data_IF_582052346480
#
_entry.id   IF_582052346480
#
_cell.length_a   1.000
_cell.length_b   1.000
_cell.length_c   1.000
_cell.angle_alpha   90.00
_cell.angle_beta   90.00
_cell.angle_gamma   90.00
#
_symmetry.space_group_name_H-M   'P 1'
#
loop_
_entity.id
_entity.type
_entity.pdbx_description
1 polymer ?
#
# COMPACT_ATOMS: atom_id res chain seq x y z
N UNK A 1 -33.54 65.76 11.12
CA UNK A 1 -33.28 66.37 9.65
C UNK A 1 -33.41 65.07 8.96
N UNK A 2 -34.33 64.51 8.42
CA UNK A 2 -33.92 63.05 7.31
C UNK A 2 -33.02 62.89 6.92
N UNK A 3 -33.21 61.47 6.51
CA UNK A 3 -32.98 60.74 5.53
C UNK A 3 -32.75 59.07 5.37
N UNK A 4 -34.01 58.76 4.83
CA UNK A 4 -34.25 57.20 5.10
C UNK A 4 -33.57 56.44 4.13
N UNK A 5 -33.47 55.42 5.07
CA UNK A 5 -32.71 53.75 4.31
C UNK A 5 -33.70 52.98 3.69
N UNK A 6 -33.65 52.39 2.22
CA UNK A 6 -34.55 51.51 1.97
C UNK A 6 -34.00 49.93 2.07
N UNK A 7 -35.02 49.22 2.46
CA UNK A 7 -34.38 48.19 2.63
C UNK A 7 -34.16 47.48 1.44
N UNK A 8 -33.17 46.17 1.27
CA UNK A 8 -32.58 45.75 -0.13
C UNK A 8 -33.29 44.35 0.17
N UNK A 9 -33.33 43.81 -1.01
CA UNK A 9 -34.71 42.51 -1.92
C UNK A 9 -33.90 41.39 -1.06
N UNK A 10 -34.49 40.76 -0.04
CA UNK A 10 -34.40 39.18 -0.28
C UNK A 10 -35.19 38.66 -1.13
N UNK A 11 -34.48 37.93 -2.12
CA UNK A 11 -34.94 37.17 -3.42
C UNK A 11 -33.97 36.78 -4.80
N UNK A 12 -33.04 35.60 -4.04
CA UNK A 12 -32.93 34.11 -4.93
C UNK A 12 -32.03 33.33 -4.59
N UNK A 13 -32.47 32.14 -3.67
CA UNK A 13 -32.36 31.61 -3.48
C UNK A 13 -31.98 30.72 -4.75
N UNK A 14 -30.48 30.60 -4.70
CA UNK A 14 -29.45 29.72 -5.45
C UNK A 14 -29.91 28.17 -6.05
N UNK A 15 -30.37 27.48 -6.85
CA UNK A 15 -30.91 26.06 -7.13
C UNK A 15 -29.62 25.43 -7.81
N UNK A 16 -28.28 25.90 -7.51
CA UNK A 16 -27.38 25.12 -7.83
C UNK A 16 -26.60 24.17 -6.96
N UNK A 17 -27.13 24.26 -5.68
CA UNK A 17 -26.43 23.48 -4.54
C UNK A 17 -26.64 21.68 -5.33
N UNK A 18 -27.64 20.91 -6.36
CA UNK A 18 -28.21 19.49 -6.14
C UNK A 18 -27.21 18.76 -7.20
N UNK A 19 -26.18 19.51 -8.39
CA UNK A 19 -25.59 19.32 -9.26
C UNK A 19 -24.20 18.82 -8.98
N UNK A 20 -23.76 19.53 -7.74
CA UNK A 20 -22.04 19.37 -7.46
C UNK A 20 -21.90 17.69 -6.64
N UNK A 21 -22.77 17.43 -5.85
CA UNK A 21 -22.88 16.21 -5.41
C UNK A 21 -22.85 14.82 -6.19
N UNK A 22 -23.35 14.57 -7.46
CA UNK A 22 -23.91 14.03 -8.13
C UNK A 22 -22.25 13.59 -9.08
N UNK A 23 -21.50 14.71 -9.23
CA UNK A 23 -20.17 14.26 -9.93
C UNK A 23 -18.97 13.94 -8.68
N UNK A 24 -19.19 14.96 -7.80
CA UNK A 24 -18.20 14.26 -6.87
C UNK A 24 -18.38 12.39 -6.78
N UNK A 25 -19.72 11.91 -6.75
CA UNK A 25 -19.80 10.63 -6.62
C UNK A 25 -19.38 9.71 -7.65
N UNK A 26 -19.73 10.16 -8.83
CA UNK A 26 -19.52 9.79 -9.94
C UNK A 26 -17.65 9.58 -10.53
N UNK A 27 -17.37 10.81 -9.76
CA UNK A 27 -15.67 10.62 -9.83
C UNK A 27 -15.05 9.85 -9.01
N UNK A 28 -15.70 9.70 -7.57
CA UNK A 28 -15.24 8.66 -6.49
C UNK A 28 -15.78 7.43 -6.86
N UNK A 29 -16.00 7.09 -7.82
CA UNK A 29 -16.31 5.44 -8.28
C UNK A 29 -15.53 5.09 -9.27
N UNK A 30 -15.16 5.76 -10.10
CA UNK A 30 -14.32 5.94 -11.42
C UNK A 30 -12.78 6.26 -10.70
N UNK A 31 -12.69 6.47 -9.75
CA UNK A 31 -11.17 6.43 -9.12
C UNK A 31 -11.17 4.86 -8.63
N UNK A 32 -11.73 4.76 -7.76
CA UNK A 32 -12.29 3.39 -7.22
C UNK A 32 -11.81 2.16 -8.46
N UNK A 33 -12.53 1.93 -9.18
CA UNK A 33 -12.59 1.13 -10.72
C UNK A 33 -11.25 1.25 -10.83
N UNK A 34 -10.34 2.13 -11.37
CA UNK A 34 -9.52 2.18 -11.97
C UNK A 34 -8.09 2.08 -10.48
N UNK A 35 -7.98 1.67 -9.34
CA UNK A 35 -7.33 1.81 -8.24
C UNK A 35 -6.42 0.40 -8.67
N UNK A 36 -5.10 0.84 -8.36
CA UNK A 36 -4.09 -0.78 -9.29
C UNK A 36 -4.26 -1.62 -7.74
N UNK A 37 -3.79 -2.61 -8.60
CA UNK A 37 -3.82 -3.84 -7.86
C UNK A 37 -2.75 -3.98 -6.22
N UNK A 38 -3.30 -4.57 -5.51
CA UNK A 38 -2.63 -4.56 -4.23
C UNK A 38 -1.97 -5.46 -3.37
N UNK A 39 -1.52 -6.53 -4.28
CA UNK A 39 -1.40 -7.89 -4.29
C UNK A 39 -0.08 -7.86 -4.55
N UNK A 40 0.98 -6.99 -4.68
CA UNK A 40 2.23 -7.36 -5.02
C UNK A 40 2.92 -6.56 -3.59
N UNK A 41 2.63 -5.46 -3.34
CA UNK A 41 3.06 -4.56 -2.32
C UNK A 41 1.98 -5.24 -0.83
N UNK A 42 0.94 -6.04 -0.62
CA UNK A 42 0.46 -6.91 0.10
C UNK A 42 1.30 -8.15 0.71
N UNK A 43 1.75 -8.70 -0.74
CA UNK A 43 2.80 -9.65 -0.65
C UNK A 43 4.03 -9.60 0.43
N UNK A 44 4.88 -8.17 0.02
CA UNK A 44 5.67 -7.93 -0.13
C UNK A 44 5.84 -7.29 1.38
N UNK A 45 4.39 -6.81 1.74
CA UNK A 45 4.38 -6.28 3.40
C UNK A 45 3.96 -7.49 4.51
N UNK A 46 3.92 -8.77 4.08
CA UNK A 46 3.30 -9.72 4.60
C UNK A 46 4.55 -10.94 4.91
N UNK A 47 5.47 -10.15 3.70
CA UNK A 47 6.90 -11.48 3.85
C UNK A 47 7.58 -10.63 4.81
N UNK A 48 7.69 -9.29 5.07
CA UNK A 48 8.80 -8.26 5.64
C UNK A 48 8.34 -8.69 6.97
N UNK A 49 6.77 -8.94 7.23
CA UNK A 49 6.45 -9.37 9.15
C UNK A 49 6.78 -10.79 9.06
N UNK A 50 7.39 -11.53 8.43
CA UNK A 50 7.53 -12.72 8.38
C UNK A 50 6.12 -13.48 8.71
N UNK A 51 4.77 -12.78 7.79
CA UNK A 51 3.31 -13.50 8.26
C UNK A 51 2.47 -14.52 7.10
N UNK A 52 4.19 -14.57 5.87
CA UNK A 52 3.41 -15.37 4.75
C UNK A 52 3.33 -16.69 5.21
N UNK A 53 4.33 -17.63 5.38
CA UNK A 53 4.01 -19.08 6.33
C UNK A 53 2.14 -19.07 6.89
N UNK A 54 2.02 -18.70 7.54
CA UNK A 54 0.62 -17.97 8.59
C UNK A 54 -0.06 -17.91 7.72
N UNK A 55 0.09 -16.87 6.29
CA UNK A 55 -1.37 -17.01 5.38
C UNK A 55 -1.30 -18.29 4.37
N UNK A 56 -0.41 -18.51 4.22
CA UNK A 56 -0.56 -20.01 3.43
C UNK A 56 -1.39 -21.17 4.12
N UNK A 57 -1.09 -21.46 5.32
CA UNK A 57 -1.86 -22.30 6.38
C UNK A 57 -3.07 -22.02 6.60
N UNK A 58 -3.55 -20.85 6.23
CA UNK A 58 -4.67 -20.28 6.70
C UNK A 58 -5.75 -20.37 5.34
N UNK A 59 -5.41 -19.84 4.17
CA UNK A 59 -5.73 -19.88 3.01
C UNK A 59 -5.82 -21.73 2.30
N UNK A 60 -4.90 -22.22 2.74
CA UNK A 60 -5.29 -24.39 2.96
C UNK A 60 -6.31 -24.64 3.66
N UNK A 61 -6.02 -24.54 5.09
CA UNK A 61 -7.50 -25.03 6.08
C UNK A 61 -8.34 -24.33 5.44
N UNK A 62 -8.89 -22.84 5.16
CA UNK A 62 -9.93 -22.74 4.82
C UNK A 62 -10.60 -22.63 3.43
N UNK A 63 -9.49 -22.77 2.37
CA UNK A 63 -10.10 -23.89 1.01
C UNK A 63 -10.44 -25.19 1.59
N UNK A 64 -9.80 -26.09 1.93
CA UNK A 64 -10.05 -27.29 2.47
C UNK A 64 -10.75 -27.30 2.79
N UNK A 65 -11.37 -26.71 3.81
CA UNK A 65 -12.70 -26.99 4.65
C UNK A 65 -13.76 -26.98 3.79
N UNK A 66 -13.70 -25.68 2.89
CA UNK A 66 -14.92 -25.65 1.63
C UNK A 66 -15.07 -26.97 0.54
N UNK A 67 -13.86 -27.45 0.50
CA UNK A 67 -13.83 -28.71 -0.66
C UNK A 67 -14.28 -30.04 0.38
N UNK A 68 -13.87 -30.04 1.45
CA UNK A 68 -14.46 -31.20 2.36
C UNK A 68 -15.64 -30.80 2.63
N UNK A 69 -16.32 -29.62 3.20
CA UNK A 69 -17.89 -29.64 3.21
C UNK A 69 -18.96 -29.85 2.22
N UNK A 70 -18.31 -29.44 1.02
CA UNK A 70 -19.01 -29.52 -0.40
C UNK A 70 -18.31 -31.21 -0.87
N UNK A 71 -17.50 -31.75 -0.37
CA UNK A 71 -17.40 -33.52 -0.50
C UNK A 71 -18.42 -34.21 0.45
N UNK A 72 -18.95 -33.65 1.70
CA UNK A 72 -19.70 -33.97 2.93
C UNK A 72 -20.95 -34.21 2.33
N UNK A 73 -21.36 -33.30 1.84
CA UNK A 73 -22.96 -33.29 0.79
C UNK A 73 -22.87 -34.31 0.06
N UNK A 74 -22.06 -34.68 -0.63
CA UNK A 74 -22.54 -36.46 -1.54
C UNK A 74 -22.83 -37.08 -0.98
N UNK A 75 -22.35 -37.41 0.52
CA UNK A 75 -22.99 -38.56 1.44
C UNK A 75 -24.30 -37.98 1.71
N UNK A 76 -24.69 -36.76 2.13
CA UNK A 76 -25.84 -36.40 2.70
C UNK A 76 -27.72 -36.41 1.54
N UNK A 77 -28.75 -37.47 2.48
CA UNK A 77 -29.55 -37.21 1.84
C UNK A 77 -30.42 -35.95 1.03
N UNK A 78 -29.81 -34.09 1.39
CA UNK A 78 -30.38 -33.26 1.54
C UNK A 78 -29.48 -32.96 0.65
N UNK A 79 -28.03 -33.63 0.14
CA UNK A 79 -27.12 -33.49 -0.38
C UNK A 79 -27.50 -33.44 -2.55
N UNK A 80 -26.90 -33.72 -3.45
CA UNK A 80 -26.64 -33.87 -4.45
C UNK A 80 -27.30 -34.97 -5.30
N UNK A 81 -28.81 -35.12 -5.46
CA UNK A 81 -29.55 -36.73 -5.96
C UNK A 81 -29.41 -36.65 -7.83
N UNK A 82 -29.33 -35.61 -8.29
CA UNK A 82 -29.17 -36.43 -9.95
C UNK A 82 -27.32 -36.25 -10.02
N UNK A 83 -27.32 -37.14 -11.24
CA UNK A 83 -25.87 -37.74 -11.87
C UNK A 83 -25.24 -36.15 -12.14
N UNK A 84 -25.99 -35.29 -13.08
CA UNK A 84 -25.42 -34.11 -12.99
C UNK A 84 -25.17 -33.23 -11.94
N UNK A 85 -26.07 -33.22 -10.63
CA UNK A 85 -25.71 -32.47 -9.29
C UNK A 85 -24.50 -33.16 -8.77
N UNK A 86 -24.10 -34.34 -8.74
CA UNK A 86 -22.89 -35.03 -7.56
C UNK A 86 -21.90 -35.05 -9.09
N UNK A 87 -21.76 -35.15 -9.99
CA UNK A 87 -20.57 -34.77 -10.90
C UNK A 87 -20.08 -33.32 -10.32
N UNK A 88 -20.97 -32.20 -10.62
CA UNK A 88 -20.54 -30.86 -10.47
C UNK A 88 -20.22 -30.99 -9.00
N UNK A 89 -20.64 -31.51 -8.31
CA UNK A 89 -20.16 -31.29 -6.67
C UNK A 89 -18.78 -31.88 -6.50
N UNK A 90 -18.33 -32.89 -7.26
CA UNK A 90 -17.22 -33.76 -7.28
C UNK A 90 -15.95 -32.90 -7.79
N UNK A 91 -16.65 -32.07 -9.10
CA UNK A 91 -15.57 -31.02 -9.77
C UNK A 91 -15.13 -29.75 -8.91
N UNK A 92 -16.22 -29.55 -8.14
CA UNK A 92 -16.31 -28.29 -7.07
C UNK A 92 -15.41 -28.55 -6.42
N UNK A 93 -15.81 -29.68 -5.43
CA UNK A 93 -14.64 -30.23 -4.58
C UNK A 93 -13.30 -30.63 -4.88
N UNK A 94 -13.39 -30.91 -5.60
CA UNK A 94 -12.08 -31.62 -5.92
C UNK A 94 -10.92 -30.29 -6.87
N UNK A 95 -11.69 -29.13 -7.10
CA UNK A 95 -10.88 -27.84 -8.07
C UNK A 95 -10.36 -26.92 -6.61
N UNK A 96 -11.60 -26.98 -5.69
CA UNK A 96 -10.88 -25.86 -4.37
C UNK A 96 -10.07 -26.47 -3.50
N UNK A 97 -9.94 -28.08 -3.78
CA UNK A 97 -8.67 -29.26 -2.79
C UNK A 97 -7.32 -28.84 -3.48
N UNK A 98 -7.36 -28.62 -5.03
CA UNK A 98 -6.22 -28.16 -5.55
C UNK A 98 -5.81 -27.41 -5.54
N UNK A 99 -6.59 -26.29 -5.33
CA UNK A 99 -6.02 -24.49 -5.44
C UNK A 99 -5.85 -24.64 -3.57
N UNK A 100 -6.78 -26.00 -2.45
CA UNK A 100 -5.74 -25.54 -1.32
C UNK A 100 -4.30 -25.74 -1.43
N UNK A 101 -4.27 -27.57 -2.01
CA UNK A 101 -2.94 -28.05 -1.50
C UNK A 101 -1.55 -27.31 -2.42
N UNK A 102 -2.07 -26.28 -3.75
CA UNK A 102 -0.71 -25.33 -3.87
C UNK A 102 -0.42 -24.47 -3.24
N UNK A 103 -1.11 -24.10 -1.89
CA UNK A 103 -0.91 -22.98 -1.10
C UNK A 103 0.41 -23.82 0.08
N UNK A 104 0.32 -25.24 -0.01
CA UNK A 104 1.39 -25.58 0.43
C UNK A 104 2.91 -25.38 0.22
N UNK A 105 2.79 -25.70 -0.90
CA UNK A 105 3.90 -25.54 -2.02
C UNK A 105 4.49 -23.52 -1.91
N UNK A 106 3.58 -23.21 -2.35
CA UNK A 106 4.26 -21.73 -2.59
C UNK A 106 2.95 -20.75 -2.44
N UNK A 107 3.73 -19.49 -1.76
CA UNK A 107 2.53 -18.40 -2.12
C UNK A 107 2.19 -18.19 -3.83
N UNK A 108 1.14 -18.11 -4.51
CA UNK A 108 0.53 -17.92 -5.30
C UNK A 108 1.08 -16.72 -6.72
N UNK A 109 1.48 -16.53 -7.70
CA UNK A 109 2.03 -15.60 -8.39
C UNK A 109 0.83 -14.65 -8.21
N UNK A 110 0.63 -13.49 -8.78
CA UNK A 110 -0.49 -12.54 -8.67
C UNK A 110 -1.42 -13.03 -10.19
N UNK A 111 -1.20 -13.70 -11.00
CA UNK A 111 -1.73 -14.35 -12.27
C UNK A 111 -2.52 -15.23 -12.01
N UNK A 112 -1.64 -16.55 -11.10
CA UNK A 112 -2.34 -17.48 -10.45
C UNK A 112 -3.33 -17.36 -9.23
N UNK A 113 -3.01 -16.26 -8.54
CA UNK A 113 -3.94 -15.70 -7.24
C UNK A 113 -5.22 -15.29 -8.39
N UNK A 114 -5.55 -14.69 -9.10
CA UNK A 114 -5.96 -14.48 -10.41
C UNK A 114 -7.30 -15.23 -10.51
N UNK A 115 -6.56 -16.27 -11.02
CA UNK A 115 -7.17 -17.29 -11.50
C UNK A 115 -7.90 -18.65 -10.50
N UNK A 116 -6.93 -18.10 -9.58
CA UNK A 116 -7.56 -19.36 -8.11
C UNK A 116 -8.63 -18.64 -8.13
N UNK A 117 -9.09 -17.31 -7.71
CA UNK A 117 -10.55 -16.48 -7.44
C UNK A 117 -11.55 -16.81 -8.63
N UNK A 118 -11.10 -16.46 -9.33
CA UNK A 118 -11.89 -16.95 -10.71
C UNK A 118 -12.55 -18.69 -10.76
N UNK A 119 -11.81 -19.55 -10.68
CA UNK A 119 -11.79 -20.79 -10.38
C UNK A 119 -13.04 -21.25 -9.10
N UNK A 120 -12.29 -20.86 -7.86
CA UNK A 120 -12.99 -20.65 -6.78
C UNK A 120 -14.83 -20.13 -6.75
N UNK A 121 -14.68 -19.03 -7.45
CA UNK A 121 -16.14 -18.57 -7.73
C UNK A 121 -16.85 -19.41 -8.31
N UNK A 122 -16.27 -20.14 -9.63
CA UNK A 122 -17.21 -21.21 -10.11
C UNK A 122 -17.00 -22.51 -9.11
N UNK A 123 -16.44 -22.85 -8.36
CA UNK A 123 -16.46 -23.97 -7.78
C UNK A 123 -17.30 -24.15 -6.58
N UNK A 124 -17.08 -22.72 -6.04
CA UNK A 124 -18.33 -22.45 -4.81
C UNK A 124 -19.72 -22.21 -5.59
N UNK A 125 -19.84 -21.70 -6.35
CA UNK A 125 -21.19 -21.31 -7.24
C UNK A 125 -22.19 -23.04 -7.77
N UNK A 126 -21.00 -23.75 -8.57
CA UNK A 126 -21.26 -25.27 -8.74
C UNK A 126 -21.69 -25.84 -7.26
N UNK A 127 -20.78 -26.04 -6.69
CA UNK A 127 -20.94 -26.84 -5.46
C UNK A 127 -22.24 -26.67 -4.23
N UNK A 128 -22.56 -24.98 -4.52
CA UNK A 128 -23.44 -24.92 -3.65
C UNK A 128 -24.84 -24.78 -4.33
N UNK A 129 -24.85 -24.72 -5.94
CA UNK A 129 -26.12 -24.67 -7.24
C UNK A 129 -26.36 -26.18 -7.07
N UNK A 130 -25.62 -27.47 -6.56
CA UNK A 130 -25.93 -28.49 -6.96
C UNK A 130 -26.45 -29.37 -5.82
N UNK A 131 -26.89 -28.61 -4.54
CA UNK A 131 -27.24 -29.27 -3.53
C UNK A 131 -29.00 -29.28 -3.78
N UNK A 132 -29.55 -30.38 -3.54
CA UNK A 132 -30.78 -30.57 -3.63
C UNK A 132 -31.79 -29.67 -2.57
N UNK A 133 -31.89 -29.19 -1.27
CA UNK A 133 -32.56 -29.20 -0.79
C UNK A 133 -31.64 -27.33 -1.03
N UNK A 134 -32.64 -26.21 -1.10
CA UNK A 134 -31.93 -25.00 -1.57
C UNK A 134 -31.63 -24.54 0.06
N UNK A 135 -32.18 -25.13 0.89
CA UNK A 135 -31.88 -24.49 2.17
C UNK A 135 -30.87 -24.47 2.76
N UNK A 136 -29.81 -25.58 2.41
CA UNK A 136 -29.07 -26.23 2.69
C UNK A 136 -28.30 -25.37 1.55
N UNK A 137 -27.92 -25.18 0.46
CA UNK A 137 -27.56 -24.74 -0.45
C UNK A 137 -27.10 -23.21 -0.47
N UNK A 138 -28.18 -22.55 0.37
CA UNK A 138 -28.09 -21.43 1.29
C UNK A 138 -27.07 -20.75 1.77
N UNK A 139 -26.75 -21.91 2.98
CA UNK A 139 -25.67 -22.21 4.02
C UNK A 139 -24.30 -22.63 3.29
N UNK A 140 -24.33 -23.06 2.47
CA UNK A 140 -22.67 -23.00 1.61
C UNK A 140 -22.69 -21.85 0.90
N UNK A 141 -23.51 -20.73 0.75
CA UNK A 141 -22.86 -19.57 -0.22
C UNK A 141 -22.21 -18.41 0.54
N UNK A 142 -22.41 -19.08 2.03
CA UNK A 142 -21.28 -18.25 2.96
C UNK A 142 -20.52 -18.36 2.61
N UNK A 143 -19.33 -19.21 1.94
CA UNK A 143 -17.80 -19.39 1.43
C UNK A 143 -17.69 -18.06 0.46
N UNK A 144 -18.66 -17.18 0.17
CA UNK A 144 -18.66 -16.17 -0.86
C UNK A 144 -17.81 -14.84 0.16
N UNK A 145 -18.31 -15.16 1.11
CA UNK A 145 -17.83 -13.79 2.22
C UNK A 145 -16.70 -13.96 2.52
N UNK A 146 -16.00 -15.26 2.85
CA UNK A 146 -14.43 -15.19 2.74
C UNK A 146 -13.80 -14.74 1.27
N UNK A 147 -14.16 -15.37 0.18
CA UNK A 147 -13.60 -15.15 -1.40
C UNK A 147 -13.42 -14.02 -1.51
N UNK A 148 -14.79 -12.76 -1.47
CA UNK A 148 -14.93 -11.93 -1.45
C UNK A 148 -13.90 -11.02 -0.65
N UNK A 149 -13.70 -11.11 0.64
CA UNK A 149 -12.66 -11.23 1.50
C UNK A 149 -11.55 -11.02 0.82
N UNK A 150 -11.22 -12.32 0.50
CA UNK A 150 -9.42 -12.28 -0.36
C UNK A 150 -9.57 -11.33 -1.33
N UNK A 151 -10.54 -11.67 -2.10
CA UNK A 151 -10.55 -10.67 -3.34
C UNK A 151 -9.98 -9.17 -2.94
N UNK A 152 -10.88 -8.73 -2.15
CA UNK A 152 -11.26 -7.17 -1.82
C UNK A 152 -9.54 -6.58 -1.42
N UNK A 153 -9.21 -7.76 -0.37
CA UNK A 153 -7.71 -7.35 -0.09
C UNK A 153 -6.88 -7.27 -0.90
N UNK A 154 -6.74 -8.48 -2.06
CA UNK A 154 -5.14 -8.73 -2.94
C UNK A 154 -5.94 -8.25 -4.09
N UNK A 155 -6.75 -7.90 -4.95
CA UNK A 155 -7.32 -7.69 -6.21
C UNK A 155 -8.16 -6.61 -6.14
N UNK A 156 -8.02 -6.21 -7.52
CA UNK A 156 -8.72 -4.92 -8.04
C UNK A 156 -10.21 -5.31 -8.31
N UNK A 157 -10.90 -3.67 -8.29
CA UNK A 157 -12.50 -3.39 -8.30
C UNK A 157 -13.24 -4.53 -9.44
N UNK A 158 -12.31 -5.00 -10.18
CA UNK A 158 -13.42 -5.72 -11.22
C UNK A 158 -13.51 -6.97 -10.78
N UNK A 159 -12.25 -7.79 -10.32
CA UNK A 159 -12.67 -9.52 -9.68
C UNK A 159 -13.46 -9.09 -8.61
N UNK A 160 -13.55 -8.50 -7.78
CA UNK A 160 -14.36 -8.16 -6.48
C UNK A 160 -15.86 -7.93 -7.10
N UNK A 161 -15.90 -7.44 -7.79
CA UNK A 161 -17.39 -7.26 -9.26
C UNK A 161 -17.88 -8.16 -8.97
N UNK A 162 -16.91 -9.04 -10.09
CA UNK A 162 -17.77 -10.70 -10.23
C UNK A 162 -17.59 -11.43 -9.57
N UNK A 163 -17.07 -11.57 -7.88
CA UNK A 163 -17.19 -12.56 -6.89
C UNK A 163 -18.54 -11.74 -5.98
N UNK A 164 -19.06 -10.22 -6.37
CA UNK A 164 -19.84 -10.03 -4.92
C UNK A 164 -20.99 -10.65 -5.94
N UNK A 165 -20.50 -10.30 -7.49
CA UNK A 165 -21.89 -10.39 -8.98
C UNK A 165 -22.48 -11.98 -8.46
N UNK A 166 -21.32 -13.22 -8.71
CA UNK A 166 -21.37 -14.41 -8.46
C UNK A 166 -22.21 -15.06 -7.19
N UNK A 167 -21.92 -14.21 -6.10
CA UNK A 167 -22.07 -14.77 -4.69
C UNK A 167 -24.02 -13.98 -4.75
N UNK A 168 -24.17 -13.29 -4.84
CA UNK A 168 -25.33 -12.42 -4.84
C UNK A 168 -26.25 -13.45 -6.03
N UNK A 169 -26.03 -13.98 -7.00
CA UNK A 169 -26.83 -14.33 -8.21
C UNK A 169 -27.27 -16.05 -7.87
N UNK A 170 -25.91 -16.48 -7.20
CA UNK A 170 -26.40 -17.68 -6.25
C UNK A 170 -26.88 -17.79 -5.29
N UNK A 171 -27.07 -16.82 -4.29
CA UNK A 171 -28.08 -16.34 -3.41
C UNK A 171 -29.42 -16.53 -3.84
N UNK A 172 -29.63 -15.77 -4.95
CA UNK A 172 -30.97 -15.10 -5.25
C UNK A 172 -31.38 -16.45 -6.03
N UNK A 173 -30.62 -17.18 -6.91
CA UNK A 173 -30.97 -18.03 -7.48
C UNK A 173 -31.76 -19.39 -6.31
N UNK A 174 -30.79 -19.78 -5.32
CA UNK A 174 -30.71 -20.13 -4.20
C UNK A 174 -32.11 -20.00 -3.35
N UNK A 175 -32.82 -18.65 -3.07
CA UNK A 175 -33.78 -17.78 -2.63
C UNK A 175 -34.85 -18.19 -3.30
N UNK A 176 -35.06 -17.92 -4.60
CA UNK A 176 -36.08 -18.23 -5.70
C UNK A 176 -36.82 -20.04 -5.34
N UNK A 177 -35.78 -20.82 -5.44
CA UNK A 177 -35.95 -22.33 -5.38
C UNK A 177 -36.40 -22.47 -3.58
N UNK A 178 -36.17 -21.43 -2.83
CA UNK A 178 -37.13 -21.81 -1.35
C UNK A 178 -38.51 -21.14 -1.27
N UNK A 179 -39.13 -19.99 -2.06
CA UNK A 179 -39.46 -19.70 -2.38
C UNK A 179 -40.79 -20.26 -3.38
N UNK A 180 -40.13 -21.26 -4.29
CA UNK A 180 -41.27 -21.54 -5.31
C UNK A 180 -41.34 -23.21 -4.45
N UNK A 181 -40.56 -23.39 -3.41
CA UNK A 181 -41.15 -24.21 -2.19
C UNK A 181 -42.43 -24.05 -1.53
N UNK A 182 -42.67 -22.74 -1.81
CA UNK A 182 -43.24 -22.43 -0.74
C UNK A 182 -43.46 -21.63 0.25
N UNK A 183 -41.95 -21.30 0.74
CA UNK A 183 -41.42 -20.39 2.03
C UNK A 183 -40.81 -18.86 1.47
N UNK A 184 -41.71 -18.31 1.49
CA UNK A 184 -41.37 -16.69 0.57
C UNK A 184 -40.72 -16.11 1.37
N UNK A 185 -40.99 -15.76 3.04
CA UNK A 185 -40.59 -15.44 4.00
C UNK A 185 -39.42 -15.60 4.75
N UNK A 186 -38.91 -17.29 4.39
CA UNK A 186 -37.81 -17.74 4.76
C UNK A 186 -36.67 -17.26 3.62
N UNK A 187 -36.81 -17.47 2.04
CA UNK A 187 -36.14 -16.79 1.21
C UNK A 187 -35.66 -15.86 1.70
N UNK A 188 -36.68 -14.89 1.69
CA UNK A 188 -36.22 -13.64 1.66
C UNK A 188 -35.41 -13.43 3.08
N UNK A 189 -35.41 -13.45 4.14
CA UNK A 189 -34.65 -13.32 5.86
C UNK A 189 -33.32 -13.91 5.15
N UNK A 190 -33.45 -15.06 4.54
CA UNK A 190 -31.98 -15.90 4.21
C UNK A 190 -31.18 -14.78 3.12
N UNK A 191 -31.99 -14.62 2.34
CA UNK A 191 -30.82 -13.75 1.02
C UNK A 191 -30.98 -12.21 1.88
N UNK A 192 -31.71 -11.38 2.60
CA UNK A 192 -30.79 -10.62 3.38
C UNK A 192 -29.62 -10.61 4.11
N UNK A 193 -29.46 -11.64 4.97
CA UNK A 193 -28.42 -11.83 5.56
C UNK A 193 -27.17 -12.41 4.97
N UNK A 194 -27.14 -13.06 3.98
CA UNK A 194 -26.75 -13.16 2.95
C UNK A 194 -25.83 -12.33 2.50
N UNK A 195 -26.66 -11.58 2.02
CA UNK A 195 -26.27 -10.53 0.79
C UNK A 195 -25.41 -9.27 1.39
N UNK A 196 -25.88 -9.32 2.57
CA UNK A 196 -25.82 -8.50 4.18
C UNK A 196 -24.15 -8.57 4.12
N UNK A 197 -23.78 -10.05 4.51
CA UNK A 197 -22.40 -10.64 4.88
C UNK A 197 -21.79 -10.20 3.71
N UNK A 198 -22.16 -10.47 2.72
CA UNK A 198 -21.40 -10.42 1.10
C UNK A 198 -20.76 -9.27 0.98
N UNK A 199 -21.73 -8.08 1.12
CA UNK A 199 -21.28 -6.76 0.84
C UNK A 199 -20.76 -6.39 1.96
N UNK A 200 -20.85 -6.56 3.72
CA UNK A 200 -20.57 -6.09 4.66
C UNK A 200 -18.88 -6.28 4.98
N UNK A 201 -18.49 -7.60 4.71
CA UNK A 201 -16.94 -8.01 4.79
C UNK A 201 -16.03 -7.22 4.08
N UNK A 202 -16.48 -7.84 2.59
CA UNK A 202 -15.26 -6.82 1.43
C UNK A 202 -14.95 -5.18 1.66
N UNK A 203 -16.37 -4.43 2.05
CA UNK A 203 -15.80 -3.21 2.05
C UNK A 203 -15.83 -2.82 3.62
N UNK A 204 -15.79 -3.71 4.27
CA UNK A 204 -14.90 -3.37 5.71
C UNK A 204 -13.34 -3.43 5.51
N UNK A 205 -12.92 -4.80 4.76
CA UNK A 205 -11.93 -5.23 4.32
C UNK A 205 -11.10 -3.89 3.46
N UNK A 206 -12.04 -3.38 2.71
CA UNK A 206 -11.32 -2.04 1.90
C UNK A 206 -11.03 -0.81 2.27
N UNK A 207 -12.18 -0.50 3.40
CA UNK A 207 -12.00 1.00 4.42
C UNK A 207 -10.43 0.31 5.16
N UNK A 208 -10.40 -0.80 5.69
CA UNK A 208 -9.23 -0.86 6.62
C UNK A 208 -8.07 -1.06 5.52
N UNK A 209 -8.18 -1.33 4.64
CA UNK A 209 -6.98 -1.29 3.55
C UNK A 209 -6.66 0.16 3.13
N UNK A 210 -7.67 0.60 2.77
CA UNK A 210 -7.42 2.27 2.81
C UNK A 210 -6.98 3.27 3.68
N UNK A 211 -7.60 2.88 4.88
CA UNK A 211 -7.01 3.41 6.43
C UNK A 211 -5.40 3.10 6.57
N UNK A 212 -4.98 2.32 6.11
CA UNK A 212 -3.78 1.12 6.82
C UNK A 212 -2.90 1.87 5.37
N UNK A 213 -3.16 1.96 4.37
CA UNK A 213 -2.47 2.76 3.13
C UNK A 213 -2.30 3.91 3.60
N UNK A 214 -3.23 4.97 3.74
CA UNK A 214 -3.49 6.17 4.37
C UNK A 214 -2.64 6.54 5.40
N UNK A 215 -2.59 5.73 6.52
CA UNK A 215 -1.37 5.89 7.62
C UNK A 215 -0.18 5.56 7.38
N UNK A 216 0.06 4.66 6.55
CA UNK A 216 1.42 4.03 5.93
C UNK A 216 1.69 5.52 5.28
N UNK A 217 1.11 6.07 4.57
CA UNK A 217 1.17 7.48 3.02
C UNK A 217 1.08 8.54 3.91
N UNK A 218 1.09 8.98 5.28
CA UNK A 218 1.03 9.94 5.99
C UNK A 218 2.25 10.06 7.07
N UNK A 219 2.44 8.52 7.41
CA UNK A 219 4.36 8.46 8.07
C UNK A 219 5.58 8.63 6.85
N UNK A 220 5.62 10.33 6.52
CA UNK A 220 6.42 10.57 5.81
C UNK A 220 7.52 11.39 7.01
N UNK A 221 7.65 10.99 7.87
CA UNK A 221 8.63 11.33 8.91
C UNK A 221 9.09 9.92 9.70
N UNK A 222 10.15 9.98 9.92
CA UNK A 222 10.97 8.81 10.73
C UNK A 222 10.51 9.56 12.79
N UNK A 223 9.91 8.23 12.54
CA UNK A 223 9.50 8.69 14.63
C UNK A 223 10.64 8.63 15.42
N UNK A 224 11.56 8.83 15.28
CA UNK A 224 12.48 9.08 16.02
C UNK A 224 13.17 10.44 16.11
N UNK A 225 13.60 10.91 15.32
CA UNK A 225 14.18 11.95 14.65
C UNK A 225 13.05 12.52 14.16
N UNK A 226 11.69 12.92 14.08
CA UNK A 226 11.25 13.74 13.34
C UNK A 226 11.25 14.07 11.99
N UNK A 227 12.83 13.39 11.27
CA UNK A 227 13.19 14.20 10.60
C UNK A 227 12.44 13.18 8.94
N UNK A 228 12.35 13.74 7.81
CA UNK A 228 11.78 13.27 7.07
C UNK A 228 12.04 12.10 6.99
N UNK A 229 11.24 11.10 6.67
CA UNK A 229 12.24 9.40 6.24
C UNK A 229 12.18 9.29 4.74
N UNK A 230 12.51 8.20 4.10
CA UNK A 230 13.45 7.80 2.15
C UNK A 230 12.15 8.40 1.54
N UNK A 231 10.74 8.52 1.84
CA UNK A 231 9.40 8.92 1.05
C UNK A 231 9.28 10.04 1.11
N UNK A 232 9.61 10.96 2.15
CA UNK A 232 9.48 12.29 2.64
C UNK A 232 10.77 12.91 2.14
N UNK A 233 11.85 12.72 1.75
CA UNK A 233 13.10 12.68 0.97
C UNK A 233 12.71 12.60 -0.44
N UNK A 234 12.15 11.73 -1.40
CA UNK A 234 11.46 12.07 -2.21
C UNK A 234 10.71 13.07 -3.03
N UNK A 235 9.50 13.39 -1.81
CA UNK A 235 8.54 14.53 -1.79
C UNK A 235 9.02 15.39 -2.12
N UNK A 236 10.04 15.92 -0.92
CA UNK A 236 10.66 17.15 -0.97
C UNK A 236 11.76 17.79 -2.11
N UNK A 237 12.41 16.61 -2.45
CA UNK A 237 13.50 16.42 -3.49
C UNK A 237 12.46 17.00 -4.76
N UNK A 238 11.62 16.35 -5.02
CA UNK A 238 10.56 16.02 -6.03
C UNK A 238 10.09 18.06 -5.72
N UNK A 239 9.41 18.45 -4.87
CA UNK A 239 9.37 19.60 -4.60
C UNK A 239 10.55 20.60 -5.14
N UNK A 240 11.91 20.45 -4.81
CA UNK A 240 12.69 21.77 -4.94
C UNK A 240 12.98 21.22 -6.59
N UNK A 241 12.68 20.16 -7.19
CA UNK A 241 12.92 20.31 -9.12
C UNK A 241 11.56 21.11 -9.52
N UNK A 242 10.71 20.77 -9.06
CA UNK A 242 9.53 21.45 -9.50
C UNK A 242 9.35 22.77 -9.57
N UNK A 243 10.08 23.38 -8.48
CA UNK A 243 9.84 25.11 -8.55
C UNK A 243 11.41 25.67 -8.33
N UNK A 244 12.37 24.80 -9.40
CA UNK A 244 13.63 25.35 -9.91
C UNK A 244 13.16 26.48 -10.86
N UNK A 245 14.30 27.44 -10.60
CA UNK A 245 14.52 28.22 -11.69
C UNK A 245 15.68 28.18 -12.97
N UNK A 246 15.32 27.32 -13.49
CA UNK A 246 15.89 26.93 -14.75
C UNK A 246 16.70 27.83 -15.71
N UNK A 247 16.74 29.07 -15.29
CA UNK A 247 16.60 30.44 -16.21
C UNK A 247 18.61 30.16 -15.31
N UNK A 248 18.78 30.25 -13.90
CA UNK A 248 20.11 29.96 -13.50
C UNK A 248 20.63 29.04 -13.42
N UNK A 249 20.04 27.82 -14.35
CA UNK A 249 21.27 26.46 -14.41
C UNK A 249 21.64 26.14 -13.33
N UNK A 250 20.68 25.90 -12.20
CA UNK A 250 21.36 25.70 -10.80
C UNK A 250 21.73 23.69 -10.92
N UNK A 251 22.42 23.91 -9.99
CA UNK A 251 22.81 22.03 -9.57
C UNK A 251 22.13 21.81 -8.49
N UNK A 252 21.37 20.40 -9.06
CA UNK A 252 20.74 19.79 -8.33
C UNK A 252 21.51 19.05 -7.59
N UNK A 253 22.38 18.90 -6.37
CA UNK A 253 23.11 17.78 -5.29
C UNK A 253 22.27 17.37 -4.45
N UNK A 254 22.67 16.05 -4.51
CA UNK A 254 22.41 15.17 -3.10
C UNK A 254 23.12 14.41 -2.87
N UNK A 255 23.25 14.68 -1.42
CA UNK A 255 24.50 13.67 -0.45
C UNK A 255 23.84 12.60 0.09
N UNK A 256 24.83 11.17 0.48
CA UNK A 256 24.66 10.30 1.45
C UNK A 256 25.28 10.74 2.03
N UNK A 257 25.09 10.52 3.64
CA UNK A 257 25.28 10.86 4.68
C UNK A 257 25.35 9.24 5.64
N UNK A 258 26.04 8.95 6.31
CA UNK A 258 26.42 7.97 7.31
C UNK A 258 27.72 8.40 8.54
N UNK A 259 26.99 7.93 9.91
CA UNK A 259 27.77 8.06 10.64
C UNK A 259 28.94 7.07 10.99
N UNK A 260 29.99 7.57 10.87
CA UNK A 260 31.29 6.86 11.43
C UNK A 260 31.24 6.29 12.55
N UNK A 261 31.35 4.76 13.20
CA UNK A 261 31.49 3.99 13.81
C UNK A 261 30.14 3.90 14.56
N UNK A 262 29.13 4.06 14.66
CA UNK A 262 27.61 3.96 15.04
C UNK A 262 27.47 3.14 15.97
N UNK A 263 27.62 1.69 14.88
CA UNK A 263 27.91 0.22 15.48
C UNK A 263 28.53 -0.15 16.82
N UNK A 264 29.95 0.69 16.72
CA UNK A 264 30.63 0.50 17.56
C UNK A 264 30.04 1.68 19.18
N UNK A 265 29.49 2.63 18.91
CA UNK A 265 28.89 3.34 20.21
C UNK A 265 27.80 2.53 20.32
N UNK A 266 27.01 2.32 19.79
CA UNK A 266 26.03 1.60 20.62
C UNK A 266 26.30 0.20 21.23
N UNK A 267 27.49 -0.46 20.54
CA UNK A 267 27.90 -1.93 21.64
C UNK A 267 28.68 -1.23 22.68
N UNK A 268 29.48 0.25 22.79
CA UNK A 268 29.91 0.24 23.98
C UNK A 268 28.58 1.18 25.30
N UNK A 269 27.84 2.55 24.40
CA UNK A 269 27.31 2.64 25.28
C UNK A 269 25.46 3.10 25.21
N UNK A 270 25.22 1.78 24.57
CA UNK A 270 23.78 1.26 24.47
C UNK A 270 22.63 2.02 23.29
N UNK A 271 22.04 0.91 22.82
CA UNK A 271 21.17 1.33 21.77
C UNK A 271 20.58 3.02 22.54
N UNK A 272 19.97 3.25 24.14
CA UNK A 272 19.60 4.97 24.00
C UNK A 272 20.31 5.62 23.81
N UNK A 273 21.75 5.48 24.12
CA UNK A 273 23.00 6.50 23.84
C UNK A 273 22.81 6.57 22.62
N UNK A 274 22.99 5.92 21.57
CA UNK A 274 22.53 5.95 19.96
C UNK A 274 21.16 6.27 19.59
N UNK A 275 20.23 6.66 20.06
CA UNK A 275 19.20 7.32 19.92
C UNK A 275 18.96 8.95 20.31
N UNK A 276 19.81 8.96 21.31
CA UNK A 276 20.07 10.12 21.51
C UNK A 276 20.70 11.02 20.46
N UNK A 277 22.04 10.68 20.00
CA UNK A 277 23.50 10.69 19.03
C UNK A 277 22.61 10.98 17.85
N UNK A 278 20.79 10.25 17.54
CA UNK A 278 20.77 10.34 16.51
C UNK A 278 19.54 11.66 16.18
N UNK A 279 19.13 11.91 17.38
CA UNK A 279 18.38 12.99 17.68
C UNK A 279 19.04 14.10 17.33
N UNK A 280 20.04 14.24 17.72
CA UNK A 280 21.42 15.45 18.24
C UNK A 280 21.28 15.68 16.84
N UNK A 281 22.54 14.91 15.89
CA UNK A 281 22.55 15.02 14.38
C UNK A 281 21.40 15.36 13.85
N UNK A 282 20.48 15.02 13.65
CA UNK A 282 19.00 15.64 13.48
C UNK A 282 18.65 16.52 13.17
N UNK A 283 18.66 17.31 14.74
CA UNK A 283 18.77 18.87 15.09
C UNK A 283 19.90 19.61 14.55
N UNK A 284 20.99 19.20 14.48
CA UNK A 284 22.11 19.81 14.17
C UNK A 284 22.04 19.98 12.44
N UNK A 285 21.71 18.73 11.59
CA UNK A 285 21.41 18.62 10.03
C UNK A 285 20.08 19.81 10.33
N UNK A 286 19.20 19.75 10.57
CA UNK A 286 17.93 20.71 10.73
C UNK A 286 18.08 22.51 10.88
N UNK A 287 19.24 22.51 11.34
CA UNK A 287 19.05 24.28 11.74
C UNK A 287 20.34 24.50 11.22
N UNK A 288 21.36 23.61 10.20
CA UNK A 288 22.35 24.48 9.57
C UNK A 288 21.69 23.97 7.48
N UNK A 289 20.54 23.27 7.44
CA UNK A 289 19.82 23.47 6.25
C UNK A 289 19.11 24.35 5.85
N UNK A 290 18.95 25.11 5.01
CA UNK A 290 18.02 25.89 5.05
C UNK A 290 17.00 25.95 4.16
N UNK A 291 15.45 26.73 3.71
CA UNK A 291 14.55 26.53 3.38
C UNK A 291 14.46 25.61 1.96
N UNK A 292 15.75 25.92 1.14
CA UNK A 292 15.77 25.51 -0.26
C UNK A 292 16.63 23.73 -0.21
N UNK A 293 16.23 23.06 0.94
CA UNK A 293 16.85 22.08 0.83
C UNK A 293 15.57 20.87 1.36
N UNK A 294 16.33 19.62 1.08
CA UNK A 294 15.46 18.29 1.52
C UNK A 294 16.34 17.65 2.52
N UNK A 295 16.08 17.37 3.49
CA UNK A 295 16.86 16.22 4.09
C UNK A 295 15.91 15.02 4.72
N UNK A 296 16.34 13.97 4.84
CA UNK A 296 15.60 12.66 5.77
C UNK A 296 16.64 12.00 6.44
N UNK A 297 16.35 11.27 7.43
CA UNK A 297 16.88 10.11 8.16
C UNK A 297 16.25 9.20 6.97
N UNK A 298 17.17 7.97 6.08
CA UNK A 298 16.90 6.93 5.23
C UNK A 298 16.86 5.49 5.92
N UNK A 299 17.76 5.35 6.53
CA UNK A 299 18.17 4.40 6.94
C UNK A 299 18.66 3.98 9.05
N UNK A 300 19.25 3.14 9.66
CA UNK A 300 19.74 3.51 10.84
C UNK A 300 20.48 4.60 11.48
N UNK A 301 21.34 4.63 10.17
CA UNK A 301 22.51 5.58 10.86
C UNK A 301 22.97 6.73 9.47
N UNK A 302 22.20 6.56 8.50
CA UNK A 302 21.54 7.29 7.34
C UNK A 302 20.82 8.17 7.06
N UNK A 303 21.72 9.21 6.41
CA UNK A 303 20.37 10.39 6.25
C UNK A 303 20.78 10.80 4.45
N UNK A 304 19.92 11.55 4.48
CA UNK A 304 20.22 12.10 2.88
C UNK A 304 19.94 13.65 2.70
N UNK A 305 20.34 14.46 1.75
CA UNK A 305 19.89 15.46 1.75
C UNK A 305 20.39 15.80 0.22
N UNK A 306 19.43 16.75 0.01
CA UNK A 306 19.41 18.03 -1.23
C UNK A 306 19.43 19.29 -1.23
N UNK A 307 19.68 19.98 -2.28
CA UNK A 307 19.13 21.06 -2.73
C UNK A 307 20.00 21.12 -4.03
N UNK A 308 19.09 22.63 -4.12
CA UNK A 308 19.24 23.60 -5.33
C UNK A 308 20.31 24.51 -5.36
N UNK A 309 21.56 24.45 -5.81
CA UNK A 309 22.51 26.06 -5.45
C UNK A 309 23.28 25.86 -6.63
N UNK A 310 24.61 26.69 -6.62
CA UNK A 310 25.93 26.39 -7.52
C UNK A 310 26.44 25.20 -7.11
N UNK A 311 27.91 24.66 -7.68
CA UNK A 311 28.74 23.44 -6.96
C UNK A 311 29.47 24.52 -5.46
N UNK A 312 29.69 25.50 -5.50
CA UNK A 312 30.27 26.19 -4.44
C UNK A 312 29.69 26.24 -3.14
N UNK A 313 28.40 26.52 -3.26
CA UNK A 313 27.31 26.21 -2.56
C UNK A 313 27.14 25.04 -2.16
N UNK A 314 27.01 24.16 -2.68
CA UNK A 314 27.10 22.82 -2.36
C UNK A 314 28.00 22.10 -1.51
N UNK A 315 29.12 22.35 -1.68
CA UNK A 315 30.09 22.49 -1.14
C UNK A 315 30.50 22.50 0.63
N UNK A 316 30.09 23.92 0.32
CA UNK A 316 30.41 24.73 1.15
C UNK A 316 28.90 24.50 2.96
N UNK A 317 27.83 24.13 2.09
CA UNK A 317 26.83 23.51 2.65
C UNK A 317 27.00 22.76 3.23
N UNK A 318 27.91 21.02 2.46
CA UNK A 318 28.07 19.99 3.05
C UNK A 318 29.07 19.68 3.88
N UNK A 319 30.21 20.89 4.18
CA UNK A 319 31.15 21.04 5.21
C UNK A 319 30.67 21.53 6.06
N UNK A 320 30.08 22.53 5.98
CA UNK A 320 28.97 23.27 7.13
C UNK A 320 27.87 21.57 7.93
N UNK A 321 27.46 21.25 7.17
CA UNK A 321 26.68 20.12 7.46
C UNK A 321 27.98 19.19 8.64
N UNK A 322 28.79 18.44 7.81
CA UNK A 322 29.84 17.70 8.58
C UNK A 322 30.71 18.01 9.59
N UNK A 323 31.00 19.40 10.00
CA UNK A 323 31.10 20.10 10.99
C UNK A 323 30.06 20.13 11.78
N UNK A 324 28.70 20.31 11.05
CA UNK A 324 27.85 20.34 12.79
C UNK A 324 27.68 19.42 12.90
N UNK A 325 27.84 17.91 12.17
CA UNK A 325 27.75 16.46 13.12
C UNK A 325 28.99 16.38 13.97
N UNK A 326 30.25 16.72 13.40
CA UNK A 326 31.58 16.67 14.49
C UNK A 326 31.59 17.42 15.75
N UNK A 327 30.22 18.61 15.72
CA UNK A 327 29.99 19.48 16.85
C UNK A 327 28.81 18.53 18.13
N UNK A 328 28.29 17.60 17.60
CA UNK A 328 27.67 16.68 18.25
C UNK A 328 28.70 16.32 19.36
N UNK A 329 27.92 16.02 21.02
CA UNK A 329 28.45 15.81 21.70
C UNK A 329 28.67 13.84 21.28
N UNK A 330 29.41 13.53 21.79
CA UNK A 330 29.84 11.87 21.75
C UNK A 330 30.96 11.78 20.70
N UNK A 331 31.17 12.44 19.77
CA UNK A 331 32.27 12.25 19.00
C UNK A 331 32.44 11.86 18.16
N UNK A 332 30.89 11.75 17.42
CA UNK A 332 30.48 10.39 16.42
C UNK A 332 30.71 11.89 15.35
N UNK A 333 31.11 11.27 14.41
CA UNK A 333 31.53 11.88 12.97
C UNK A 333 30.77 11.20 11.92
N UNK A 334 31.08 12.23 10.04
CA UNK A 334 29.71 11.21 9.13
C UNK A 334 30.55 11.05 8.06
N UNK A 335 30.78 9.97 7.14
CA UNK A 335 31.37 10.16 5.92
C UNK A 335 29.83 10.64 4.57
N UNK A 336 30.42 11.80 3.74
CA UNK A 336 29.68 12.16 3.19
C UNK A 336 30.35 12.03 1.89
N UNK A 337 28.53 11.67 0.62
CA UNK A 337 29.10 11.61 -1.01
C UNK A 337 28.48 11.99 -1.40
N UNK A 338 28.72 12.73 -2.14
CA UNK A 338 28.00 14.19 -3.12
C UNK A 338 28.35 13.58 -4.65
N UNK A 339 26.85 14.04 -5.20
CA UNK A 339 26.26 13.69 -6.51
C UNK A 339 25.78 14.81 -7.25
N UNK A 340 26.04 15.56 -8.02
CA UNK A 340 25.41 16.72 -8.65
C UNK A 340 25.23 16.71 -10.15
N UNK A 341 24.09 17.03 -10.55
CA UNK A 341 23.63 17.56 -11.97
C UNK A 341 23.12 19.27 -12.61
N UNK A 342 23.36 19.47 -13.36
CA UNK A 342 22.59 20.47 -13.77
C UNK A 342 21.20 20.53 -14.28
N UNK A 343 20.62 21.47 -13.75
CA UNK A 343 19.14 21.40 -14.50
C UNK A 343 18.88 22.30 -15.17
N UNK A 344 18.48 21.97 -16.56
CA UNK A 344 18.69 22.79 -17.53
C UNK A 344 17.02 23.16 -18.28
N UNK A 345 16.05 21.87 -17.13
CA UNK A 345 14.84 21.91 -18.08
C UNK A 345 13.92 20.99 -17.03
N UNK A 346 13.01 21.38 -17.00
CA UNK A 346 11.89 20.42 -15.97
C UNK A 346 12.27 19.16 -16.44
N UNK A 347 12.52 18.20 -14.95
CA UNK A 347 12.99 16.68 -15.22
C UNK A 347 11.65 16.06 -15.92
N UNK A 348 11.60 15.06 -16.97
CA UNK A 348 10.72 14.03 -16.98
C UNK A 348 10.32 13.17 -16.44
N UNK A 349 11.34 12.62 -15.67
CA UNK A 349 11.24 11.28 -14.94
C UNK A 349 12.19 12.33 -13.45
N UNK A 350 11.82 13.05 -12.56
CA UNK A 350 12.12 13.27 -11.57
C UNK A 350 12.50 12.24 -10.35
N UNK A 351 11.70 11.30 -10.20
CA UNK A 351 12.06 10.18 -9.40
C UNK A 351 13.59 9.17 -9.83
N UNK A 352 13.69 9.11 -11.31
CA UNK A 352 14.84 8.06 -11.62
C UNK A 352 16.02 9.22 -11.86
N UNK A 353 15.75 10.32 -11.45
CA UNK A 353 17.03 11.33 -11.37
C UNK A 353 17.03 11.06 -10.33
N UNK A 354 16.83 11.21 -9.03
CA UNK A 354 16.77 11.22 -7.81
C UNK A 354 17.40 10.06 -7.26
N UNK A 355 17.16 9.13 -8.04
CA UNK A 355 17.53 7.91 -7.39
C UNK A 355 18.78 7.62 -8.11
N UNK A 356 18.99 7.93 -9.00
CA UNK A 356 20.20 7.70 -9.40
C UNK A 356 20.93 9.02 -8.96
N UNK A 357 21.17 9.81 -8.75
CA UNK A 357 22.07 11.06 -8.00
C UNK A 357 22.40 9.75 -6.46
N UNK A 358 21.33 9.54 -6.17
CA UNK A 358 21.60 9.25 -4.83
C UNK A 358 22.11 7.46 -4.88
N UNK A 359 22.33 6.63 -6.03
CA UNK A 359 23.25 5.71 -6.02
C UNK A 359 24.46 6.16 -6.56
N UNK A 360 24.91 7.23 -6.64
CA UNK A 360 26.26 7.81 -7.32
C UNK A 360 26.91 8.22 -5.79
N UNK A 361 25.95 8.71 -5.39
CA UNK A 361 26.13 9.49 -3.48
C UNK A 361 26.41 8.75 -2.65
N UNK A 362 25.48 7.43 -2.51
CA UNK A 362 25.96 6.36 -2.08
C UNK A 362 27.73 5.64 -2.41
N UNK A 363 27.82 5.46 -3.66
CA UNK A 363 29.09 4.59 -4.06
C UNK A 363 30.19 6.09 -3.05
N UNK A 364 30.14 7.13 -3.55
CA UNK A 364 30.89 7.99 -3.31
C UNK A 364 30.95 8.18 -1.54
N UNK A 365 29.96 8.31 -1.03
CA UNK A 365 29.87 8.02 0.60
C UNK A 365 30.31 6.54 1.04
N UNK A 366 30.75 5.52 0.67
CA UNK A 366 31.21 4.50 0.58
C UNK A 366 32.86 4.00 0.44
N UNK A 367 33.34 4.77 -0.80
CA UNK A 367 35.04 5.28 -0.65
C UNK A 367 35.62 6.34 0.22
N UNK A 368 34.24 7.75 0.81
CA UNK A 368 34.64 8.32 2.19
C UNK A 368 35.46 7.50 3.13
N UNK A 369 34.05 6.49 3.87
CA UNK A 369 34.08 5.68 4.90
C UNK A 369 35.73 4.54 4.83
N UNK A 370 35.81 3.86 3.49
CA UNK A 370 37.13 3.61 3.34
C UNK A 370 38.34 4.02 3.23
N UNK A 371 38.22 5.35 3.31
CA UNK A 371 39.48 6.37 3.01
C UNK A 371 39.70 7.01 4.72
N UNK A 372 39.22 6.18 5.77
CA UNK A 372 39.24 6.64 7.19
C UNK A 372 38.10 7.45 7.52
N UNK A 373 37.11 7.92 6.88
CA UNK A 373 35.92 9.26 7.43
C UNK A 373 35.54 9.86 7.71
N UNK A 374 34.88 10.79 8.18
CA UNK A 374 35.17 12.02 8.48
C UNK A 374 35.44 13.22 7.49
N UNK A 375 34.87 12.60 6.31
CA UNK A 375 35.47 13.36 4.92
C UNK A 375 34.26 12.96 4.19
N UNK A 376 34.07 14.44 3.18
CA UNK A 376 33.24 14.48 1.91
C UNK A 376 34.11 13.65 0.54
N UNK A 377 33.27 13.34 0.14
CA UNK A 377 34.08 12.32 -1.45
C UNK A 377 33.16 12.71 -2.43
N UNK A 378 33.60 12.99 -3.77
CA UNK A 378 32.45 13.61 -4.84
C UNK A 378 32.16 12.56 -6.02
N UNK A 379 31.60 12.02 -6.29
CA UNK A 379 31.23 10.89 -7.41
C UNK A 379 31.64 11.37 -8.62
N UNK A 380 32.56 10.88 -9.31
CA UNK A 380 33.23 11.43 -10.73
C UNK A 380 32.29 11.80 -11.41
N UNK A 381 32.26 12.78 -12.11
CA UNK A 381 31.34 12.90 -13.63
C UNK A 381 31.18 12.13 -14.28
N UNK A 382 30.34 11.63 -14.72
CA UNK A 382 30.49 10.49 -15.97
C UNK A 382 30.21 11.68 -17.30
N UNK A 383 30.93 11.75 -18.77
CA UNK A 383 30.87 12.43 -19.63
C UNK A 383 29.23 12.21 -20.13
N UNK A 384 28.60 13.54 -20.02
CA UNK A 384 27.22 13.37 -21.07
C UNK A 384 27.57 12.81 -22.50
#
# INVERSE_FOLDING_TARGET
>A
MKLLSRPADITTIDSDHDHTGAQRHVHGIGLWWRQPDHYDWLTSYLKGRRLLPFMRWLMFVVLLTIAAAIALTLASPAGPQTPAQRIAAYVASAGLAVISVSYLYRWPTRVQSQVFSIAGNACIAAGVLAEADPRTAMIGAVAFVGLAGYVAFFHTAPFLVLTLGTGVATAVVSAVRIAMAGDTAMAAAKLLILCGGILAVPFCGQVMVHWLSVDSLKSSTDTLTGLPNRRGFFRSAQALLRHADYRSRPYFTVAMIDLDGFKKLNDTLGHPAGDMVLVAVADSLRHVSGSNTAIARVGGEEFLFAQLCTLDEARDSTEELRKAIAAVPWGVTASFGLASTVIRAPALKPLELIEWLIARADSAMYAAKRSGGNQIRYAEDVPQ
#
